data_IF_680733696211
#
_entry.id   IF_680733696211
#
_cell.length_a   1.000
_cell.length_b   1.000
_cell.length_c   1.000
_cell.angle_alpha   90.00
_cell.angle_beta   90.00
_cell.angle_gamma   90.00
#
_symmetry.space_group_name_H-M   'P 1'
#
loop_
_entity.id
_entity.type
_entity.pdbx_description
1 polymer ?
2 non-polymer ?
3 non-polymer ?
4 non-polymer ?
5 non-polymer ?
6 water ?
#
# COMPACT_ATOMS: atom_id res chain seq x y z
N UNK A 1 30.60 -20.97 10.54
CA UNK A 1 29.42 -20.20 10.12
C UNK A 1 28.79 -20.79 8.87
N UNK A 2 27.50 -20.55 8.73
CA UNK A 2 26.75 -20.96 7.55
C UNK A 2 25.66 -19.95 7.19
N UNK A 3 25.51 -19.69 5.89
CA UNK A 3 24.42 -18.83 5.43
C UNK A 3 23.05 -19.45 5.63
N UNK A 4 22.25 -18.81 6.46
CA UNK A 4 20.89 -19.24 6.76
C UNK A 4 19.88 -18.70 5.76
N UNK A 5 20.22 -17.52 5.23
CA UNK A 5 19.36 -16.87 4.27
C UNK A 5 20.15 -15.77 3.53
N UNK A 6 19.74 -15.56 2.29
CA UNK A 6 20.43 -14.55 1.49
C UNK A 6 19.51 -14.09 0.38
N UNK A 7 19.57 -12.78 0.12
CA UNK A 7 18.80 -12.17 -0.95
C UNK A 7 19.54 -10.88 -1.35
N UNK A 8 19.39 -10.54 -2.61
CA UNK A 8 20.17 -9.37 -3.07
C UNK A 8 19.44 -8.86 -4.31
N UNK A 9 19.66 -7.57 -4.63
CA UNK A 9 19.05 -7.04 -5.83
C UNK A 9 19.21 -5.52 -5.92
N UNK A 10 18.29 -4.90 -6.62
CA UNK A 10 18.30 -3.45 -6.83
C UNK A 10 17.08 -2.82 -6.18
N UNK A 11 17.32 -1.74 -5.45
CA UNK A 11 16.25 -1.00 -4.79
C UNK A 11 16.16 0.42 -5.36
N UNK A 12 15.01 1.05 -5.19
CA UNK A 12 14.82 2.46 -5.53
C UNK A 12 15.02 2.75 -7.01
N UNK A 13 14.59 1.82 -7.87
CA UNK A 13 14.67 2.01 -9.31
C UNK A 13 13.44 2.76 -9.79
N UNK A 14 13.63 4.07 -10.08
CA UNK A 14 12.57 4.89 -10.62
C UNK A 14 12.36 4.59 -12.10
N UNK A 15 11.12 4.44 -12.50
CA UNK A 15 10.72 4.12 -13.85
C UNK A 15 9.50 4.92 -14.27
N UNK A 16 9.62 5.57 -15.43
CA UNK A 16 8.51 6.24 -16.08
C UNK A 16 8.21 5.51 -17.40
N UNK A 17 6.94 5.41 -17.70
CA UNK A 17 6.52 4.97 -19.02
C UNK A 17 5.34 5.78 -19.53
N UNK A 18 5.45 6.19 -20.80
CA UNK A 18 4.39 6.86 -21.50
C UNK A 18 3.78 5.99 -22.61
N UNK A 19 2.47 6.09 -22.70
CA UNK A 19 1.65 5.51 -23.74
C UNK A 19 1.12 6.64 -24.61
N UNK A 20 1.32 6.56 -25.91
CA UNK A 20 0.85 7.63 -26.80
C UNK A 20 -0.17 7.11 -27.81
N UNK A 21 -1.40 7.58 -27.70
CA UNK A 21 -2.39 7.09 -28.68
C UNK A 21 -2.18 7.86 -29.98
N UNK A 22 -1.61 7.16 -30.94
CA UNK A 22 -1.32 7.68 -32.27
C UNK A 22 -2.57 8.27 -32.91
N UNK A 23 -3.71 7.68 -32.58
CA UNK A 23 -4.95 8.16 -33.18
C UNK A 23 -5.51 9.34 -32.42
N UNK A 24 -5.87 9.12 -31.14
CA UNK A 24 -6.57 10.18 -30.41
C UNK A 24 -5.61 11.32 -30.05
N UNK A 25 -4.32 11.02 -29.92
CA UNK A 25 -3.33 12.00 -29.53
C UNK A 25 -3.17 12.05 -28.02
N UNK A 26 -4.03 11.32 -27.33
CA UNK A 26 -3.97 11.19 -25.88
C UNK A 26 -2.76 10.38 -25.44
N UNK A 27 -2.02 11.00 -24.50
CA UNK A 27 -0.89 10.32 -23.87
C UNK A 27 -1.27 9.95 -22.44
N UNK A 28 -0.72 8.83 -21.97
CA UNK A 28 -0.96 8.39 -20.60
C UNK A 28 0.36 8.04 -19.93
N UNK A 29 0.59 8.53 -18.72
CA UNK A 29 1.86 8.28 -18.08
C UNK A 29 1.69 7.40 -16.82
N UNK A 30 2.76 6.68 -16.58
CA UNK A 30 2.94 5.79 -15.45
C UNK A 30 4.31 6.01 -14.82
N UNK A 31 4.32 6.19 -13.49
CA UNK A 31 5.58 6.25 -12.79
C UNK A 31 5.54 5.39 -11.53
N UNK A 32 6.64 4.69 -11.31
CA UNK A 32 6.73 3.78 -10.18
C UNK A 32 8.15 3.76 -9.66
N UNK A 33 8.34 3.18 -8.47
CA UNK A 33 9.63 2.88 -7.92
C UNK A 33 9.68 1.37 -7.66
N UNK A 34 10.68 0.72 -8.25
CA UNK A 34 10.75 -0.74 -8.22
C UNK A 34 11.92 -1.21 -7.40
N UNK A 35 11.67 -2.32 -6.66
CA UNK A 35 12.68 -3.03 -5.91
C UNK A 35 12.55 -4.54 -6.24
N UNK A 36 13.67 -5.18 -6.48
CA UNK A 36 13.75 -6.59 -6.85
C UNK A 36 14.86 -7.24 -6.05
N UNK A 37 14.47 -8.28 -5.27
CA UNK A 37 15.41 -9.08 -4.54
C UNK A 37 15.29 -10.56 -4.98
N UNK A 38 16.42 -11.14 -5.28
CA UNK A 38 16.51 -12.52 -5.76
C UNK A 38 17.07 -13.43 -4.67
N UNK A 39 16.57 -14.67 -4.72
CA UNK A 39 17.12 -15.74 -3.88
C UNK A 39 17.41 -16.96 -4.77
N UNK A 40 18.34 -17.79 -4.32
CA UNK A 40 18.64 -19.04 -5.01
C UNK A 40 19.93 -19.65 -4.52
N UNK A 41 20.60 -20.35 -5.45
CA UNK A 41 21.89 -20.90 -5.10
C UNK A 41 23.00 -19.86 -5.28
N UNK A 42 23.05 -18.87 -4.38
CA UNK A 42 23.98 -17.74 -4.46
C UNK A 42 24.90 -17.63 -3.26
N UNK A 43 24.75 -18.53 -2.29
CA UNK A 43 25.51 -18.59 -1.05
C UNK A 43 27.02 -18.53 -1.27
N UNK A 44 27.55 -19.13 -2.34
CA UNK A 44 28.98 -19.09 -2.62
C UNK A 44 29.48 -17.67 -2.91
N UNK A 45 28.60 -16.79 -3.37
CA UNK A 45 29.04 -15.38 -3.53
C UNK A 45 29.45 -14.83 -2.18
N UNK A 46 28.75 -15.25 -1.13
CA UNK A 46 29.05 -14.73 0.21
C UNK A 46 30.21 -15.42 0.90
N UNK A 47 30.33 -16.74 0.70
CA UNK A 47 31.30 -17.54 1.43
C UNK A 47 32.63 -17.71 0.71
N UNK A 48 32.63 -17.73 -0.62
CA UNK A 48 33.89 -17.95 -1.31
C UNK A 48 34.17 -16.90 -2.39
N UNK A 49 33.50 -15.75 -2.35
CA UNK A 49 33.74 -14.77 -3.42
C UNK A 49 33.49 -15.38 -4.79
N UNK A 50 32.44 -16.20 -4.88
CA UNK A 50 32.12 -16.73 -6.21
C UNK A 50 31.08 -15.83 -6.87
N UNK A 51 31.54 -14.86 -7.67
CA UNK A 51 30.55 -13.96 -8.28
C UNK A 51 29.84 -14.55 -9.47
N UNK A 52 30.19 -15.77 -9.91
CA UNK A 52 29.56 -16.35 -11.08
C UNK A 52 28.07 -16.56 -10.87
N UNK A 53 27.70 -16.73 -9.61
CA UNK A 53 26.29 -16.92 -9.28
C UNK A 53 25.52 -15.60 -9.20
N UNK A 54 26.24 -14.48 -9.39
CA UNK A 54 25.56 -13.20 -9.23
C UNK A 54 25.13 -12.60 -10.57
N UNK A 55 23.84 -12.35 -10.67
CA UNK A 55 23.24 -11.50 -11.69
C UNK A 55 23.43 -10.08 -11.14
N UNK A 56 24.37 -9.32 -11.70
CA UNK A 56 24.71 -7.98 -11.22
C UNK A 56 23.46 -7.17 -10.93
N UNK A 57 23.49 -6.40 -9.85
CA UNK A 57 22.30 -5.60 -9.59
C UNK A 57 22.15 -4.56 -10.70
N UNK A 58 23.28 -4.19 -11.29
CA UNK A 58 23.21 -3.27 -12.43
C UNK A 58 22.39 -3.91 -13.53
N UNK A 59 22.63 -5.22 -13.73
CA UNK A 59 21.86 -5.95 -14.74
C UNK A 59 20.40 -6.08 -14.39
N UNK A 60 20.10 -6.23 -13.09
CA UNK A 60 18.71 -6.29 -12.66
C UNK A 60 18.05 -4.96 -13.01
N UNK A 61 18.80 -3.88 -12.79
CA UNK A 61 18.29 -2.57 -13.17
C UNK A 61 17.92 -2.54 -14.65
N UNK A 62 18.85 -2.94 -15.50
CA UNK A 62 18.64 -2.98 -16.94
C UNK A 62 17.39 -3.77 -17.29
N UNK A 63 17.27 -4.93 -16.62
CA UNK A 63 16.15 -5.82 -16.89
C UNK A 63 14.82 -5.19 -16.52
N UNK A 64 14.84 -4.38 -15.45
CA UNK A 64 13.60 -3.67 -15.09
C UNK A 64 13.18 -2.76 -16.23
N UNK A 65 14.12 -1.97 -16.75
CA UNK A 65 13.77 -1.07 -17.85
C UNK A 65 13.34 -1.82 -19.09
N UNK A 66 14.07 -2.89 -19.40
CA UNK A 66 13.71 -3.69 -20.58
C UNK A 66 12.35 -4.36 -20.46
N UNK A 67 12.02 -4.91 -19.29
CA UNK A 67 10.71 -5.50 -19.07
C UNK A 67 9.61 -4.46 -19.18
N UNK A 68 9.86 -3.24 -18.66
CA UNK A 68 8.89 -2.16 -18.79
C UNK A 68 8.72 -1.76 -20.25
N UNK A 69 9.79 -1.93 -21.02
CA UNK A 69 9.72 -1.54 -22.43
C UNK A 69 8.90 -2.53 -23.24
N UNK A 70 9.00 -3.81 -22.87
CA UNK A 70 8.39 -4.90 -23.60
C UNK A 70 7.03 -5.36 -23.11
N UNK A 71 6.57 -4.85 -21.98
CA UNK A 71 5.32 -5.28 -21.37
C UNK A 71 4.54 -4.10 -20.81
N UNK A 72 3.24 -4.27 -20.59
CA UNK A 72 2.50 -3.18 -19.91
C UNK A 72 3.01 -3.10 -18.47
N UNK A 73 2.95 -1.88 -17.94
CA UNK A 73 3.40 -1.71 -16.56
C UNK A 73 2.21 -1.67 -15.64
N UNK A 74 1.03 -1.80 -16.22
CA UNK A 74 -0.24 -1.75 -15.47
C UNK A 74 -1.09 -2.97 -15.79
N UNK A 75 -1.82 -3.53 -14.85
CA UNK A 75 -1.74 -3.19 -13.42
C UNK A 75 -0.44 -3.70 -12.82
N UNK A 76 0.00 -3.06 -11.74
CA UNK A 76 1.31 -3.36 -11.17
C UNK A 76 1.44 -4.81 -10.75
N UNK A 77 0.34 -5.40 -10.32
CA UNK A 77 0.34 -6.82 -9.93
C UNK A 77 0.84 -7.71 -11.08
N UNK A 78 0.40 -7.35 -12.29
CA UNK A 78 0.79 -8.05 -13.51
C UNK A 78 2.25 -7.81 -13.85
N UNK A 79 2.64 -6.53 -13.95
CA UNK A 79 4.03 -6.21 -14.22
C UNK A 79 4.98 -6.89 -13.26
N UNK A 80 4.62 -6.89 -11.97
CA UNK A 80 5.51 -7.49 -10.99
C UNK A 80 5.63 -9.00 -11.20
N UNK A 81 4.52 -9.61 -11.58
CA UNK A 81 4.50 -11.05 -11.85
C UNK A 81 5.38 -11.36 -13.05
N UNK A 82 5.20 -10.60 -14.13
CA UNK A 82 6.04 -10.76 -15.32
C UNK A 82 7.51 -10.61 -15.00
N UNK A 83 7.89 -9.57 -14.27
CA UNK A 83 9.26 -9.33 -13.86
C UNK A 83 9.82 -10.42 -12.95
N UNK A 84 9.01 -10.88 -12.00
CA UNK A 84 9.56 -11.90 -11.11
C UNK A 84 9.73 -13.21 -11.88
N UNK A 85 8.78 -13.50 -12.75
CA UNK A 85 8.81 -14.75 -13.51
C UNK A 85 10.04 -14.78 -14.40
N UNK A 86 10.34 -13.64 -15.02
CA UNK A 86 11.56 -13.52 -15.82
C UNK A 86 12.78 -14.06 -15.11
N UNK A 87 12.99 -13.64 -13.86
CA UNK A 87 14.23 -13.98 -13.22
C UNK A 87 14.37 -15.46 -12.86
N UNK A 88 13.27 -16.05 -12.42
CA UNK A 88 13.37 -17.47 -12.04
C UNK A 88 13.36 -18.35 -13.30
N UNK A 89 12.80 -17.84 -14.39
CA UNK A 89 12.78 -18.66 -15.61
C UNK A 89 14.11 -18.52 -16.33
N UNK A 90 14.66 -17.31 -16.33
CA UNK A 90 15.91 -17.03 -17.02
C UNK A 90 17.12 -17.65 -16.35
N UNK A 91 17.20 -17.57 -15.02
CA UNK A 91 18.38 -18.06 -14.33
C UNK A 91 18.06 -19.33 -13.55
N UNK A 92 18.70 -20.42 -13.96
CA UNK A 92 18.46 -21.76 -13.41
C UNK A 92 18.65 -21.82 -11.90
N UNK A 93 19.66 -21.13 -11.39
CA UNK A 93 20.05 -21.11 -9.99
C UNK A 93 19.28 -20.08 -9.15
N UNK A 94 18.44 -19.30 -9.80
CA UNK A 94 17.63 -18.30 -9.10
C UNK A 94 16.26 -18.90 -8.83
N UNK A 95 15.92 -19.12 -7.56
CA UNK A 95 14.66 -19.83 -7.34
C UNK A 95 13.54 -18.97 -6.80
N UNK A 96 13.87 -17.75 -6.37
CA UNK A 96 12.83 -16.84 -5.94
C UNK A 96 13.13 -15.40 -6.36
N UNK A 97 12.07 -14.71 -6.75
CA UNK A 97 12.11 -13.28 -7.01
C UNK A 97 11.03 -12.59 -6.19
N UNK A 98 11.45 -11.57 -5.43
CA UNK A 98 10.56 -10.68 -4.72
C UNK A 98 10.55 -9.34 -5.45
N UNK A 99 9.36 -8.89 -5.82
CA UNK A 99 9.25 -7.61 -6.50
C UNK A 99 8.33 -6.69 -5.70
N UNK A 100 8.91 -5.58 -5.29
CA UNK A 100 8.12 -4.55 -4.61
C UNK A 100 7.99 -3.32 -5.50
N UNK A 101 6.80 -2.81 -5.66
CA UNK A 101 6.54 -1.66 -6.51
C UNK A 101 5.67 -0.64 -5.79
N UNK A 102 6.10 0.61 -5.87
CA UNK A 102 5.36 1.78 -5.45
C UNK A 102 4.89 2.52 -6.71
N UNK A 103 3.59 2.66 -6.84
CA UNK A 103 3.01 3.41 -7.94
C UNK A 103 2.67 4.83 -7.50
N UNK A 104 3.22 5.78 -8.25
CA UNK A 104 3.07 7.21 -7.98
C UNK A 104 1.91 7.78 -8.76
N UNK A 105 1.18 8.75 -8.19
CA UNK A 105 0.04 9.30 -8.90
C UNK A 105 0.41 10.39 -9.90
N UNK A 106 -0.07 10.19 -11.12
CA UNK A 106 -0.06 11.16 -12.21
C UNK A 106 -1.49 11.18 -12.73
N UNK A 107 -2.30 12.02 -12.10
CA UNK A 107 -3.69 12.17 -12.51
C UNK A 107 -3.80 13.17 -13.66
N UNK A 108 -4.55 12.80 -14.69
CA UNK A 108 -4.75 13.71 -15.83
C UNK A 108 -5.41 15.00 -15.39
N UNK A 109 -4.86 16.12 -15.83
CA UNK A 109 -5.41 17.43 -15.52
C UNK A 109 -6.69 17.69 -16.32
N UNK A 110 -7.61 18.40 -15.66
CA UNK A 110 -8.80 18.93 -16.30
C UNK A 110 -8.58 20.43 -16.46
N UNK A 111 -8.57 20.85 -17.72
CA UNK A 111 -8.40 22.27 -18.04
C UNK A 111 -9.70 22.79 -18.64
N UNK A 112 -10.29 23.82 -18.03
CA UNK A 112 -11.56 24.36 -18.53
C UNK A 112 -12.58 23.24 -18.63
N UNK A 113 -12.68 22.43 -17.59
CA UNK A 113 -13.58 21.31 -17.55
C UNK A 113 -13.23 20.24 -18.55
N UNK A 114 -12.07 20.29 -19.21
CA UNK A 114 -11.76 19.27 -20.21
C UNK A 114 -10.47 18.52 -19.94
N UNK A 115 -10.53 17.19 -19.85
CA UNK A 115 -9.32 16.38 -19.67
C UNK A 115 -8.24 16.67 -20.70
N UNK A 116 -7.06 17.07 -20.22
CA UNK A 116 -5.93 17.34 -21.09
C UNK A 116 -5.25 16.06 -21.57
N UNK A 117 -4.86 16.02 -22.85
CA UNK A 117 -4.22 14.88 -23.50
C UNK A 117 -2.82 14.47 -23.05
N UNK A 118 -2.02 15.31 -22.44
CA UNK A 118 -0.68 15.06 -21.99
C UNK A 118 -0.19 15.93 -20.82
N UNK A 119 -1.07 16.40 -19.95
CA UNK A 119 -0.63 17.12 -18.76
C UNK A 119 -1.26 16.50 -17.52
N UNK A 120 -0.44 16.31 -16.49
CA UNK A 120 -0.84 15.55 -15.31
C UNK A 120 -0.45 16.25 -14.00
N UNK A 121 -1.10 15.85 -12.92
CA UNK A 121 -0.82 16.38 -11.59
C UNK A 121 -0.66 15.27 -10.57
N UNK A 122 0.30 15.44 -9.68
CA UNK A 122 0.47 14.54 -8.54
C UNK A 122 -0.57 14.99 -7.52
N UNK A 123 -1.76 14.41 -7.66
CA UNK A 123 -2.93 14.96 -6.98
C UNK A 123 -2.88 14.62 -5.49
N UNK A 124 -2.14 13.61 -5.11
CA UNK A 124 -1.82 13.24 -3.75
C UNK A 124 -0.56 12.38 -3.63
N UNK A 125 0.04 12.29 -2.45
CA UNK A 125 1.20 11.48 -2.14
C UNK A 125 0.77 10.03 -1.84
N UNK A 126 -0.54 9.79 -1.86
CA UNK A 126 -1.08 8.43 -1.67
C UNK A 126 -0.44 7.51 -2.71
N UNK A 127 -0.05 6.32 -2.29
CA UNK A 127 0.51 5.36 -3.23
C UNK A 127 -0.40 4.13 -3.33
N UNK A 128 -0.28 3.47 -4.47
CA UNK A 128 -0.75 2.13 -4.73
C UNK A 128 0.48 1.23 -4.83
N UNK A 129 0.49 0.10 -4.10
CA UNK A 129 1.67 -0.73 -4.11
C UNK A 129 1.34 -2.21 -4.39
N UNK A 130 2.40 -2.92 -4.78
CA UNK A 130 2.29 -4.37 -4.83
C UNK A 130 3.55 -5.00 -4.26
N UNK A 131 3.34 -6.16 -3.64
CA UNK A 131 4.46 -7.01 -3.24
C UNK A 131 4.24 -8.37 -3.91
N UNK A 132 5.17 -8.75 -4.77
CA UNK A 132 4.96 -9.97 -5.56
C UNK A 132 6.11 -10.93 -5.31
N UNK A 133 5.76 -12.15 -4.89
CA UNK A 133 6.76 -13.18 -4.66
C UNK A 133 6.56 -14.31 -5.67
N UNK A 134 7.56 -14.48 -6.52
CA UNK A 134 7.53 -15.50 -7.57
C UNK A 134 8.48 -16.59 -7.10
N UNK A 135 7.90 -17.74 -6.73
CA UNK A 135 8.76 -18.78 -6.19
C UNK A 135 8.70 -20.05 -7.02
N UNK A 136 9.85 -20.52 -7.48
CA UNK A 136 9.90 -21.72 -8.31
C UNK A 136 9.15 -22.86 -7.65
N UNK A 137 8.17 -23.44 -8.32
CA UNK A 137 7.45 -24.57 -7.75
C UNK A 137 6.36 -24.17 -6.78
N UNK A 138 6.25 -22.88 -6.43
CA UNK A 138 5.22 -22.48 -5.47
C UNK A 138 4.33 -21.36 -5.99
N UNK A 139 4.46 -21.05 -7.28
CA UNK A 139 3.61 -20.08 -7.92
C UNK A 139 3.93 -18.62 -7.59
N UNK A 140 2.91 -17.80 -7.57
CA UNK A 140 2.97 -16.36 -7.41
C UNK A 140 2.05 -15.86 -6.31
N UNK A 141 2.68 -15.34 -5.27
CA UNK A 141 1.98 -14.74 -4.13
C UNK A 141 1.98 -13.22 -4.23
N UNK A 142 0.80 -12.63 -4.20
CA UNK A 142 0.65 -11.20 -4.43
C UNK A 142 -0.13 -10.54 -3.30
N UNK A 143 0.49 -9.49 -2.76
CA UNK A 143 -0.14 -8.60 -1.81
C UNK A 143 -0.23 -7.21 -2.45
N UNK A 144 -1.43 -6.67 -2.47
CA UNK A 144 -1.73 -5.37 -3.04
C UNK A 144 -2.07 -4.40 -1.90
N UNK A 145 -1.75 -3.13 -2.11
CA UNK A 145 -2.03 -2.17 -1.04
C UNK A 145 -2.16 -0.74 -1.57
N UNK A 146 -2.79 0.05 -0.73
CA UNK A 146 -2.83 1.51 -0.82
C UNK A 146 -2.21 2.02 0.49
N UNK A 147 -1.52 3.14 0.44
CA UNK A 147 -0.86 3.70 1.60
C UNK A 147 -0.77 5.22 1.45
N UNK A 148 -0.54 5.90 2.56
CA UNK A 148 -0.41 7.35 2.52
C UNK A 148 -1.72 8.02 2.20
N UNK A 149 -2.84 7.34 2.43
CA UNK A 149 -4.17 7.92 2.29
C UNK A 149 -4.52 8.60 3.62
N UNK A 150 -4.35 9.92 3.66
CA UNK A 150 -4.49 10.70 4.89
C UNK A 150 -5.87 11.32 5.01
N UNK A 151 -6.55 10.95 6.10
CA UNK A 151 -7.93 11.36 6.32
C UNK A 151 -8.14 11.92 7.73
N UNK A 152 -9.21 12.69 7.87
CA UNK A 152 -9.65 13.23 9.14
C UNK A 152 -11.18 13.39 9.13
N UNK A 153 -11.78 13.01 10.25
CA UNK A 153 -13.18 13.34 10.52
C UNK A 153 -13.21 14.12 11.81
N UNK A 154 -14.07 15.10 11.89
CA UNK A 154 -14.07 16.12 12.94
C UNK A 154 -15.02 15.76 14.08
N UNK A 155 -15.86 14.76 13.81
CA UNK A 155 -16.78 14.29 14.85
C UNK A 155 -17.17 12.85 14.51
N UNK A 156 -18.08 12.22 15.26
CA UNK A 156 -18.51 10.86 14.99
C UNK A 156 -17.36 9.88 15.20
N UNK A 157 -16.56 10.21 16.21
CA UNK A 157 -15.57 9.30 16.72
C UNK A 157 -15.65 9.29 18.25
N UNK A 158 -15.51 8.11 18.81
CA UNK A 158 -15.65 7.95 20.24
C UNK A 158 -14.62 6.96 20.78
N UNK A 159 -14.36 7.05 22.09
CA UNK A 159 -13.54 6.06 22.75
C UNK A 159 -13.82 6.07 24.25
N UNK A 160 -14.65 5.12 24.67
CA UNK A 160 -14.96 4.89 26.07
C UNK A 160 -15.09 3.40 26.36
N UNK A 161 -14.99 3.03 27.63
CA UNK A 161 -15.15 1.64 28.01
C UNK A 161 -13.86 0.87 27.97
N UNK A 162 -12.72 1.54 27.78
CA UNK A 162 -11.42 0.88 27.82
C UNK A 162 -10.99 0.62 29.27
N UNK A 163 -10.08 -0.30 29.46
CA UNK A 163 -9.57 -0.71 30.77
C UNK A 163 -9.03 0.51 31.52
N UNK A 164 -9.34 0.57 32.81
CA UNK A 164 -8.81 1.62 33.67
C UNK A 164 -8.16 1.04 34.92
N UNK A 165 -6.90 1.35 35.15
CA UNK A 165 -6.15 0.95 36.34
C UNK A 165 -5.27 2.12 36.77
N UNK A 166 -4.27 1.87 37.60
CA UNK A 166 -3.43 2.91 38.17
C UNK A 166 -2.51 3.51 37.11
N UNK A 167 -2.53 2.98 35.89
CA UNK A 167 -1.69 3.46 34.79
C UNK A 167 -2.46 4.40 33.86
N UNK A 168 -3.76 4.52 34.10
CA UNK A 168 -4.71 5.20 33.23
C UNK A 168 -5.05 6.62 33.65
N UNK A 169 -4.84 7.56 32.72
CA UNK A 169 -5.23 8.95 32.91
C UNK A 169 -6.16 9.45 31.83
N UNK A 170 -6.21 8.81 30.66
CA UNK A 170 -7.06 9.22 29.57
C UNK A 170 -8.51 9.25 29.99
N UNK A 171 -9.18 10.37 29.68
CA UNK A 171 -10.60 10.48 29.93
C UNK A 171 -11.41 9.83 28.82
N UNK A 172 -12.50 9.15 29.21
CA UNK A 172 -13.42 8.66 28.20
C UNK A 172 -13.98 9.82 27.39
N UNK A 173 -14.27 9.60 26.12
CA UNK A 173 -14.87 10.62 25.27
C UNK A 173 -15.91 10.04 24.33
N UNK A 174 -16.98 10.79 24.12
CA UNK A 174 -18.06 10.45 23.22
C UNK A 174 -18.06 11.33 21.98
N UNK A 175 -17.04 12.18 21.84
CA UNK A 175 -16.91 13.04 20.68
C UNK A 175 -15.47 13.52 20.50
N UNK A 176 -14.76 12.96 19.52
CA UNK A 176 -13.35 13.33 19.28
C UNK A 176 -13.06 13.38 17.79
N UNK A 177 -11.90 13.94 17.49
CA UNK A 177 -11.36 13.92 16.14
C UNK A 177 -10.70 12.55 15.91
N UNK A 178 -10.86 12.04 14.72
CA UNK A 178 -10.11 10.86 14.32
C UNK A 178 -9.42 11.13 12.98
N UNK A 179 -8.11 10.99 13.00
CA UNK A 179 -7.30 11.18 11.81
C UNK A 179 -6.26 10.06 11.70
N UNK A 180 -6.02 9.62 10.48
CA UNK A 180 -5.07 8.55 10.27
C UNK A 180 -4.51 8.61 8.85
N UNK A 181 -3.47 7.83 8.65
CA UNK A 181 -2.88 7.53 7.35
C UNK A 181 -3.15 6.04 7.08
N UNK A 182 -4.01 5.79 6.11
CA UNK A 182 -4.47 4.44 5.83
C UNK A 182 -3.42 3.65 5.05
N UNK A 183 -3.05 2.50 5.62
CA UNK A 183 -2.25 1.46 5.01
C UNK A 183 -3.13 0.19 5.02
N UNK A 184 -3.68 -0.12 3.86
CA UNK A 184 -4.54 -1.28 3.70
C UNK A 184 -3.94 -2.25 2.70
N UNK A 185 -3.82 -3.52 3.07
CA UNK A 185 -3.28 -4.58 2.20
C UNK A 185 -4.28 -5.71 1.96
N UNK A 186 -4.48 -6.12 0.71
CA UNK A 186 -5.33 -7.28 0.43
C UNK A 186 -4.42 -8.36 -0.18
N UNK A 187 -4.49 -9.56 0.37
CA UNK A 187 -3.58 -10.63 -0.03
C UNK A 187 -4.36 -11.60 -0.92
N UNK A 188 -3.81 -11.90 -2.08
CA UNK A 188 -4.52 -12.69 -3.08
C UNK A 188 -4.27 -14.19 -2.89
N UNK A 189 -5.29 -14.97 -3.29
CA UNK A 189 -5.09 -16.41 -3.40
C UNK A 189 -3.83 -16.65 -4.22
N UNK A 190 -3.06 -17.67 -3.85
CA UNK A 190 -1.91 -18.05 -4.64
C UNK A 190 -2.30 -18.18 -6.11
N UNK A 191 -1.42 -17.79 -7.02
CA UNK A 191 -1.60 -17.99 -8.45
C UNK A 191 -0.60 -19.03 -8.95
N UNK A 192 -1.03 -19.87 -9.91
CA UNK A 192 -0.13 -20.96 -10.33
C UNK A 192 1.03 -20.43 -11.16
N UNK A 193 0.82 -19.26 -11.74
CA UNK A 193 1.88 -18.73 -12.61
C UNK A 193 1.32 -17.55 -13.37
N UNK A 194 2.05 -17.09 -14.37
CA UNK A 194 1.64 -15.90 -15.12
C UNK A 194 0.31 -16.03 -15.83
N UNK A 195 -0.03 -17.21 -16.37
CA UNK A 195 -1.30 -17.37 -17.06
C UNK A 195 -2.45 -17.04 -16.12
N UNK A 196 -2.36 -17.59 -14.90
CA UNK A 196 -3.45 -17.36 -13.97
C UNK A 196 -3.51 -15.89 -13.57
N UNK A 197 -2.36 -15.26 -13.37
CA UNK A 197 -2.40 -13.83 -13.07
C UNK A 197 -3.03 -13.05 -14.21
N UNK A 198 -2.58 -13.27 -15.44
CA UNK A 198 -3.20 -12.61 -16.59
C UNK A 198 -4.70 -12.87 -16.68
N UNK A 199 -5.16 -14.07 -16.32
CA UNK A 199 -6.60 -14.31 -16.51
C UNK A 199 -7.44 -13.42 -15.59
N UNK A 200 -6.86 -12.95 -14.48
CA UNK A 200 -7.59 -12.13 -13.54
C UNK A 200 -7.29 -10.64 -13.64
N UNK A 201 -6.54 -10.19 -14.64
CA UNK A 201 -6.06 -8.82 -14.70
C UNK A 201 -7.10 -7.73 -14.39
N UNK A 202 -8.31 -7.79 -14.90
CA UNK A 202 -9.32 -6.78 -14.54
C UNK A 202 -9.57 -6.63 -13.04
N UNK A 203 -9.53 -7.73 -12.31
CA UNK A 203 -9.85 -7.68 -10.89
C UNK A 203 -8.84 -6.88 -10.06
N UNK A 204 -7.65 -6.63 -10.61
CA UNK A 204 -6.68 -5.93 -9.74
C UNK A 204 -7.12 -4.49 -9.57
N UNK A 205 -7.35 -3.80 -10.68
CA UNK A 205 -7.75 -2.40 -10.62
C UNK A 205 -9.09 -2.25 -9.91
N UNK A 206 -9.94 -3.25 -10.13
CA UNK A 206 -11.28 -3.19 -9.58
C UNK A 206 -11.26 -3.41 -8.08
N UNK A 207 -10.34 -4.25 -7.64
CA UNK A 207 -10.25 -4.52 -6.20
C UNK A 207 -9.55 -3.38 -5.48
N UNK A 208 -8.59 -2.73 -6.10
CA UNK A 208 -7.97 -1.53 -5.55
C UNK A 208 -9.03 -0.45 -5.37
N UNK A 209 -9.85 -0.27 -6.41
CA UNK A 209 -10.90 0.75 -6.36
C UNK A 209 -11.81 0.47 -5.19
N UNK A 210 -12.17 -0.81 -5.07
CA UNK A 210 -13.11 -1.20 -4.04
C UNK A 210 -12.56 -0.94 -2.65
N UNK A 211 -11.30 -1.33 -2.49
CA UNK A 211 -10.63 -1.16 -1.20
C UNK A 211 -10.61 0.31 -0.81
N UNK A 212 -10.26 1.16 -1.77
CA UNK A 212 -10.25 2.60 -1.47
C UNK A 212 -11.63 3.15 -1.14
N UNK A 213 -12.61 2.76 -1.96
CA UNK A 213 -13.99 3.20 -1.84
C UNK A 213 -14.59 2.80 -0.50
N UNK A 214 -14.38 1.53 -0.13
CA UNK A 214 -14.91 1.01 1.12
C UNK A 214 -14.22 1.66 2.32
N UNK A 215 -12.92 1.90 2.20
CA UNK A 215 -12.15 2.54 3.25
C UNK A 215 -12.71 3.93 3.54
N UNK A 216 -12.91 4.71 2.48
CA UNK A 216 -13.33 6.09 2.66
C UNK A 216 -14.76 6.18 3.19
N UNK A 217 -15.68 5.41 2.63
CA UNK A 217 -17.08 5.39 3.04
C UNK A 217 -17.22 4.92 4.48
N UNK A 218 -16.54 3.86 4.86
CA UNK A 218 -16.60 3.31 6.22
C UNK A 218 -16.06 4.32 7.23
N UNK A 219 -14.94 4.94 6.87
CA UNK A 219 -14.34 5.97 7.71
C UNK A 219 -15.30 7.13 7.94
N UNK A 220 -15.93 7.56 6.86
CA UNK A 220 -16.81 8.72 6.87
C UNK A 220 -18.14 8.46 7.56
N UNK A 221 -18.72 7.27 7.39
CA UNK A 221 -20.04 6.97 7.93
C UNK A 221 -20.03 6.23 9.25
N UNK A 222 -18.97 5.51 9.62
CA UNK A 222 -18.99 4.77 10.87
C UNK A 222 -18.88 5.71 12.08
N UNK A 223 -19.90 5.66 12.93
CA UNK A 223 -19.81 6.37 14.20
C UNK A 223 -18.92 5.51 15.10
N UNK A 224 -17.63 5.67 14.87
CA UNK A 224 -16.59 4.80 15.36
C UNK A 224 -16.49 4.71 16.87
N UNK A 225 -16.49 3.49 17.35
CA UNK A 225 -16.33 3.13 18.75
C UNK A 225 -14.86 3.05 19.15
N UNK A 226 -14.02 2.97 18.12
CA UNK A 226 -12.58 2.93 18.23
C UNK A 226 -11.96 2.65 16.85
N UNK A 227 -10.64 2.80 16.76
CA UNK A 227 -9.96 2.52 15.50
C UNK A 227 -10.11 1.04 15.16
N UNK A 228 -9.95 0.22 16.18
CA UNK A 228 -10.09 -1.24 16.08
C UNK A 228 -11.39 -1.64 15.38
N UNK A 229 -12.54 -1.20 15.83
CA UNK A 229 -13.89 -1.49 15.42
C UNK A 229 -14.09 -0.99 13.98
N UNK A 230 -13.62 0.24 13.76
CA UNK A 230 -13.85 0.81 12.46
C UNK A 230 -13.06 0.07 11.37
N UNK A 231 -11.85 -0.33 11.68
CA UNK A 231 -11.02 -0.93 10.64
C UNK A 231 -11.47 -2.35 10.32
N UNK A 232 -11.97 -3.04 11.35
CA UNK A 232 -12.49 -4.38 11.07
C UNK A 232 -13.63 -4.28 10.07
N UNK A 233 -14.53 -3.30 10.20
CA UNK A 233 -15.66 -3.13 9.31
C UNK A 233 -15.23 -2.88 7.86
N UNK A 234 -14.10 -2.22 7.71
CA UNK A 234 -13.58 -2.01 6.38
C UNK A 234 -13.13 -3.35 5.78
N UNK A 235 -12.36 -4.09 6.57
CA UNK A 235 -11.78 -5.35 6.13
C UNK A 235 -12.91 -6.35 5.83
N UNK A 236 -13.93 -6.34 6.68
CA UNK A 236 -15.13 -7.15 6.51
C UNK A 236 -15.70 -7.02 5.10
N UNK A 237 -16.00 -5.78 4.73
CA UNK A 237 -16.63 -5.48 3.45
C UNK A 237 -15.80 -5.85 2.24
N UNK A 238 -14.52 -5.52 2.29
CA UNK A 238 -13.63 -5.82 1.16
C UNK A 238 -13.58 -7.32 0.88
N UNK A 239 -13.52 -8.14 1.92
CA UNK A 239 -13.49 -9.59 1.80
C UNK A 239 -14.76 -10.16 1.18
N UNK A 240 -15.87 -9.46 1.40
CA UNK A 240 -17.18 -9.84 0.88
C UNK A 240 -17.39 -9.41 -0.56
N UNK A 241 -16.52 -8.53 -1.07
CA UNK A 241 -16.71 -8.05 -2.43
C UNK A 241 -15.72 -8.62 -3.43
N UNK A 242 -14.75 -9.40 -2.95
CA UNK A 242 -13.79 -10.02 -3.84
C UNK A 242 -13.31 -11.34 -3.25
N UNK A 243 -13.85 -12.42 -3.81
CA UNK A 243 -13.62 -13.77 -3.34
C UNK A 243 -12.19 -14.22 -3.51
N UNK A 244 -11.47 -13.62 -4.46
CA UNK A 244 -10.09 -14.07 -4.68
C UNK A 244 -9.14 -13.53 -3.63
N UNK A 245 -9.64 -12.66 -2.76
CA UNK A 245 -8.86 -12.20 -1.61
C UNK A 245 -8.99 -13.17 -0.44
N UNK A 246 -7.85 -13.51 0.17
CA UNK A 246 -7.84 -14.36 1.34
C UNK A 246 -7.79 -13.56 2.65
N UNK A 247 -6.93 -12.56 2.72
CA UNK A 247 -6.90 -11.70 3.91
C UNK A 247 -6.83 -10.22 3.53
N UNK A 248 -7.19 -9.40 4.49
CA UNK A 248 -7.13 -7.95 4.44
C UNK A 248 -6.45 -7.48 5.71
N UNK A 249 -5.40 -6.67 5.57
CA UNK A 249 -4.61 -6.15 6.66
C UNK A 249 -4.76 -4.62 6.72
N UNK A 250 -4.97 -4.10 7.92
CA UNK A 250 -4.93 -2.65 8.12
C UNK A 250 -3.90 -2.31 9.16
N UNK A 251 -3.20 -1.21 8.92
CA UNK A 251 -2.26 -0.64 9.88
C UNK A 251 -2.59 0.86 9.92
N UNK A 252 -3.11 1.33 11.02
CA UNK A 252 -3.63 2.70 11.14
C UNK A 252 -3.04 3.43 12.32
N UNK A 253 -2.26 4.48 12.10
CA UNK A 253 -1.88 5.34 13.22
C UNK A 253 -3.07 6.17 13.70
N UNK A 254 -3.15 6.40 15.01
CA UNK A 254 -4.14 7.34 15.52
C UNK A 254 -3.41 8.69 15.69
N UNK A 255 -3.63 9.59 14.74
CA UNK A 255 -2.91 10.87 14.74
C UNK A 255 -3.66 11.87 15.62
N UNK A 256 -3.24 11.92 16.89
CA UNK A 256 -4.03 12.59 17.91
C UNK A 256 -4.10 14.11 17.73
N UNK A 257 -5.27 14.65 17.99
CA UNK A 257 -5.55 16.07 18.08
C UNK A 257 -6.02 16.40 19.50
N UNK A 258 -5.20 17.13 20.25
CA UNK A 258 -5.52 17.38 21.65
C UNK A 258 -6.36 18.64 21.81
N UNK A 259 -7.32 18.59 22.74
CA UNK A 259 -8.06 19.82 23.06
C UNK A 259 -7.10 20.77 23.76
N UNK A 260 -7.39 22.07 23.72
CA UNK A 260 -6.58 23.07 24.41
C UNK A 260 -7.41 23.86 25.41
N UNK A 261 -7.11 23.70 26.68
CA UNK A 261 -7.83 24.38 27.75
C UNK A 261 -7.36 25.84 27.77
N UNK A 262 -8.25 26.76 27.43
CA UNK A 262 -7.87 28.18 27.41
C UNK A 262 -8.62 28.96 28.49
N UNK A 263 -9.23 28.24 29.42
CA UNK A 263 -10.02 28.82 30.51
C UNK A 263 -9.16 29.72 31.38
N UNK A 264 -7.86 29.44 31.45
CA UNK A 264 -6.90 30.29 32.16
C UNK A 264 -6.88 31.70 31.54
N UNK A 265 -7.32 31.82 30.29
CA UNK A 265 -7.30 33.10 29.61
C UNK A 265 -8.66 33.75 29.47
N UNK A 266 -8.98 34.68 30.38
CA UNK A 266 -10.22 35.43 30.32
C UNK A 266 -11.45 34.51 30.30
N UNK A 267 -11.38 33.40 31.03
CA UNK A 267 -12.41 32.39 31.06
C UNK A 267 -12.74 31.82 29.70
N UNK A 268 -11.77 31.75 28.79
CA UNK A 268 -12.07 31.26 27.46
C UNK A 268 -12.50 29.79 27.47
N UNK A 269 -13.61 29.48 26.82
CA UNK A 269 -14.16 28.14 26.78
C UNK A 269 -13.86 27.44 25.45
N UNK A 270 -12.93 26.50 25.49
CA UNK A 270 -12.47 25.80 24.30
C UNK A 270 -12.34 24.29 24.52
N UNK A 271 -13.07 23.77 25.50
CA UNK A 271 -13.07 22.34 25.77
C UNK A 271 -14.47 21.76 25.67
N UNK A 272 -14.52 20.43 25.53
CA UNK A 272 -15.82 19.80 25.39
C UNK A 272 -16.64 20.32 24.24
N UNK A 273 -17.89 20.67 24.52
CA UNK A 273 -18.76 21.11 23.43
C UNK A 273 -18.29 22.45 22.85
N UNK A 274 -17.43 23.14 23.58
CA UNK A 274 -16.95 24.43 23.10
C UNK A 274 -15.62 24.30 22.37
N UNK A 275 -15.11 23.09 22.24
CA UNK A 275 -13.82 22.84 21.61
C UNK A 275 -13.78 23.30 20.17
N UNK A 276 -12.91 24.27 19.88
CA UNK A 276 -12.80 24.77 18.52
C UNK A 276 -11.37 24.67 17.98
N UNK A 277 -10.42 25.12 18.77
CA UNK A 277 -9.01 25.09 18.41
C UNK A 277 -8.31 23.94 19.12
N UNK A 278 -7.69 23.08 18.31
CA UNK A 278 -6.95 21.93 18.76
C UNK A 278 -5.46 21.97 18.40
N UNK A 279 -4.68 21.25 19.18
CA UNK A 279 -3.27 21.04 18.98
C UNK A 279 -2.98 19.70 18.31
N UNK A 280 -2.70 19.69 17.02
CA UNK A 280 -2.33 18.41 16.39
C UNK A 280 -1.03 17.93 17.00
N UNK A 281 -0.96 16.64 17.34
CA UNK A 281 0.21 16.07 17.98
C UNK A 281 1.00 15.27 16.92
N UNK A 282 2.24 15.67 16.67
CA UNK A 282 3.08 14.95 15.71
C UNK A 282 3.51 13.58 16.22
N UNK A 283 3.76 13.49 17.52
CA UNK A 283 4.11 12.24 18.18
C UNK A 283 3.86 12.39 19.68
N UNK A 284 3.68 11.30 20.42
CA UNK A 284 3.57 9.94 19.87
C UNK A 284 2.21 9.70 19.25
N UNK A 285 1.97 8.46 18.78
CA UNK A 285 0.70 8.13 18.16
C UNK A 285 0.32 6.67 18.49
N UNK A 286 -0.97 6.46 18.64
CA UNK A 286 -1.43 5.07 18.76
C UNK A 286 -1.21 4.40 17.41
N UNK A 287 -0.98 3.11 17.42
CA UNK A 287 -0.80 2.30 16.21
C UNK A 287 -1.66 1.03 16.36
N UNK A 288 -2.58 0.86 15.45
CA UNK A 288 -3.57 -0.21 15.52
C UNK A 288 -3.51 -1.07 14.27
N UNK A 289 -3.36 -2.38 14.47
CA UNK A 289 -3.20 -3.30 13.35
C UNK A 289 -4.14 -4.49 13.45
N UNK A 290 -4.52 -5.05 12.30
CA UNK A 290 -5.33 -6.28 12.32
C UNK A 290 -5.27 -6.91 10.94
N UNK A 291 -5.30 -8.23 10.94
CA UNK A 291 -5.43 -9.03 9.74
C UNK A 291 -6.74 -9.84 9.83
N UNK A 292 -7.62 -9.64 8.88
CA UNK A 292 -8.94 -10.25 8.87
C UNK A 292 -8.98 -11.29 7.76
N UNK A 293 -9.46 -12.47 8.09
CA UNK A 293 -9.56 -13.54 7.10
C UNK A 293 -10.98 -14.10 7.07
N UNK A 294 -11.12 -15.27 6.45
CA UNK A 294 -12.47 -15.83 6.29
C UNK A 294 -12.71 -16.92 7.33
N UNK A 295 -13.88 -16.84 7.96
CA UNK A 295 -14.29 -17.78 8.98
C UNK A 295 -14.41 -19.21 8.42
#
# INVERSE_FOLDING_TARGET
SAVKAARYGKDNVRVYKVHKDEKTGVQTVYEMTVCVLLEGEIETSYTKADNSVIVATDSIKNTIYITAKQNPVTPPELFGSILGTHFIEKYNHIHAAHVNIVCHRWTRMDIDGKPHPHSFIRDSEEKRNVQVDVVEGKGIDIKSSLSGLTVLKSTNSQFWGFLRDEYTTLKETWDRILSTDVDATWQWKNFSGLQEVRSHVPKFDATWATAREVTLKTFAEDNSASVQATMYKMAEQILARQQLIETVEYSLPNKHYFEIDLSWHKGLQNTGKNAEVFAPQSDPNGLIKCTVGRSSLKSKL
#
